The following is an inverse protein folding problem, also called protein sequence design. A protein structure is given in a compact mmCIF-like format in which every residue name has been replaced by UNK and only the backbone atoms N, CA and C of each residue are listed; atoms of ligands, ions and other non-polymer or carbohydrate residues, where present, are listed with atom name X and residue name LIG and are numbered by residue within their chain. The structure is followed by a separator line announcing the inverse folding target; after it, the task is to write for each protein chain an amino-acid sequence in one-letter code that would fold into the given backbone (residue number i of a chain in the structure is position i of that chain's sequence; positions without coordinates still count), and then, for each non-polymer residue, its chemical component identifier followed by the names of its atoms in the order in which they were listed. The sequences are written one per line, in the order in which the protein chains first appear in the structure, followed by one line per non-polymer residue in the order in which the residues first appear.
data_IF_317063535553
#
_entry.id   IF_317063535553
#
_cell.length_a   1.000
_cell.length_b   1.000
_cell.length_c   1.000
_cell.angle_alpha   90.00
_cell.angle_beta   90.00
_cell.angle_gamma   90.00
#
_symmetry.space_group_name_H-M   'P 1'
#
loop_
_entity.id
_entity.type
_entity.pdbx_description
1 polymer ?
#
# COMPACT_ATOMS: atom_id res chain seq x y z
N UNK A 1 -47.25 -50.02 -21.93
CA UNK A 1 -47.76 -51.56 -21.87
C UNK A 1 -46.31 -52.50 -22.84
N UNK A 2 -45.57 -53.55 -22.02
CA UNK A 2 -45.55 -54.91 -21.92
C UNK A 2 -44.47 -54.24 -23.26
N UNK A 3 -43.15 -55.19 -23.55
CA UNK A 3 -42.15 -55.96 -22.61
C UNK A 3 -41.26 -56.73 -23.94
N UNK A 4 -39.99 -56.85 -23.64
CA UNK A 4 -39.37 -57.91 -24.28
C UNK A 4 -39.00 -58.14 -25.73
N UNK A 5 -38.06 -58.77 -26.32
CA UNK A 5 -37.00 -59.89 -25.57
C UNK A 5 -35.58 -59.87 -26.16
N UNK A 6 -34.93 -60.02 -25.82
CA UNK A 6 -33.69 -61.01 -26.15
C UNK A 6 -33.67 -62.19 -27.44
N UNK A 7 -32.76 -62.24 -27.93
CA UNK A 7 -31.97 -63.40 -28.30
C UNK A 7 -30.37 -63.66 -28.36
N UNK A 8 -29.80 -64.31 -27.61
CA UNK A 8 -28.19 -64.94 -28.38
C UNK A 8 -28.02 -65.59 -29.40
N UNK A 9 -26.96 -65.46 -30.28
CA UNK A 9 -26.27 -66.46 -30.50
C UNK A 9 -24.79 -66.74 -29.76
N UNK A 10 -24.43 -67.87 -29.92
CA UNK A 10 -22.59 -68.10 -29.14
C UNK A 10 -22.50 -69.40 -29.48
N UNK A 11 -21.43 -69.93 -30.33
CA UNK A 11 -20.69 -70.81 -30.59
C UNK A 11 -19.50 -70.45 -31.06
N UNK A 12 -18.28 -70.22 -30.90
CA UNK A 12 -17.78 -71.75 -30.79
C UNK A 12 -16.32 -71.93 -29.56
N UNK A 13 -15.43 -72.43 -29.10
CA UNK A 13 -14.09 -72.42 -28.41
C UNK A 13 -13.35 -73.24 -29.03
N UNK A 14 -12.05 -73.17 -28.86
CA UNK A 14 -10.73 -73.63 -28.58
C UNK A 14 -9.34 -72.95 -29.14
N UNK A 15 -8.59 -72.41 -27.84
CA UNK A 15 -7.98 -73.01 -26.75
C UNK A 15 -6.44 -73.78 -26.91
N UNK A 16 -5.49 -73.70 -26.71
CA UNK A 16 -4.04 -74.53 -26.56
C UNK A 16 -2.90 -73.22 -27.49
N UNK A 17 -1.75 -73.66 -27.03
CA UNK A 17 -1.17 -73.44 -25.63
C UNK A 17 0.65 -73.78 -26.31
N UNK A 18 1.50 -72.54 -25.28
CA UNK A 18 2.78 -72.56 -25.57
C UNK A 18 3.89 -73.03 -26.09
N UNK A 19 5.34 -72.02 -25.96
CA UNK A 19 6.61 -72.48 -25.08
C UNK A 19 7.93 -71.60 -26.20
N UNK A 20 7.79 -70.51 -25.64
CA UNK A 20 9.11 -70.08 -24.86
C UNK A 20 10.43 -70.42 -25.79
N UNK A 21 11.56 -69.87 -26.29
CA UNK A 21 12.84 -69.33 -26.44
C UNK A 21 13.41 -68.06 -26.55
N UNK A 22 14.31 -67.66 -25.20
CA UNK A 22 15.23 -66.33 -26.10
C UNK A 22 16.50 -66.39 -27.34
N UNK A 23 16.30 -64.97 -27.55
CA UNK A 23 18.17 -64.84 -27.65
C UNK A 23 18.10 -62.77 -27.50
N UNK A 24 18.65 -62.90 -26.71
CA UNK A 24 19.62 -61.72 -26.44
C UNK A 24 19.61 -60.66 -27.88
N UNK A 25 19.72 -59.38 -27.31
CA UNK A 25 19.86 -58.14 -26.91
C UNK A 25 19.93 -57.17 -28.61
N UNK A 26 19.99 -55.73 -28.39
CA UNK A 26 21.29 -54.63 -29.32
C UNK A 26 20.04 -53.25 -27.97
N UNK A 27 20.78 -52.12 -27.66
CA UNK A 27 20.75 -50.98 -28.09
C UNK A 27 19.10 -50.70 -27.29
N UNK A 28 20.25 -49.78 -26.32
CA UNK A 28 19.37 -48.50 -25.71
C UNK A 28 19.68 -47.01 -26.45
N UNK A 29 18.78 -46.75 -26.36
CA UNK A 29 19.18 -44.86 -26.92
C UNK A 29 17.71 -44.80 -26.34
N UNK A 30 17.69 -44.38 -24.76
CA UNK A 30 17.11 -43.48 -24.10
C UNK A 30 17.43 -41.90 -24.70
N UNK A 31 16.52 -41.23 -25.94
CA UNK A 31 16.51 -39.85 -25.81
C UNK A 31 15.79 -39.43 -24.82
N UNK A 32 16.66 -39.36 -23.83
CA UNK A 32 16.38 -38.34 -22.49
C UNK A 32 17.48 -37.36 -23.57
N UNK A 33 16.67 -36.39 -24.23
CA UNK A 33 17.00 -34.77 -24.29
C UNK A 33 16.93 -34.54 -23.00
N UNK A 34 17.84 -34.22 -21.93
CA UNK A 34 17.50 -33.20 -20.96
C UNK A 34 17.92 -32.32 -21.75
N UNK A 35 17.09 -31.24 -22.48
CA UNK A 35 17.52 -30.29 -22.99
C UNK A 35 17.98 -29.33 -21.53
N UNK A 36 19.21 -28.85 -21.45
CA UNK A 36 19.36 -28.16 -20.14
C UNK A 36 18.37 -27.00 -19.78
N UNK A 37 17.76 -26.66 -18.99
CA UNK A 37 16.93 -25.48 -18.75
C UNK A 37 16.90 -24.06 -19.72
N UNK A 38 16.53 -23.71 -20.62
CA UNK A 38 17.08 -22.84 -21.22
C UNK A 38 17.17 -21.99 -20.82
N UNK A 39 18.67 -21.49 -20.75
CA UNK A 39 19.05 -19.98 -19.43
C UNK A 39 18.17 -18.72 -20.25
N UNK A 40 17.54 -17.75 -19.13
CA UNK A 40 16.48 -17.24 -19.59
C UNK A 40 17.59 -16.09 -19.82
N UNK A 41 16.37 -15.53 -21.05
CA UNK A 41 16.98 -14.41 -21.89
C UNK A 41 17.18 -13.08 -20.99
N UNK A 42 16.94 -12.89 -20.08
CA UNK A 42 17.53 -11.93 -19.10
C UNK A 42 17.66 -12.53 -17.31
N UNK A 43 18.92 -12.41 -16.90
CA UNK A 43 18.87 -12.11 -15.72
C UNK A 43 18.15 -11.01 -14.67
N UNK A 44 16.96 -11.11 -14.06
CA UNK A 44 16.72 -10.08 -13.51
C UNK A 44 16.96 -9.56 -11.74
N UNK A 45 17.45 -11.04 -11.01
CA UNK A 45 17.74 -10.97 -9.79
C UNK A 45 17.23 -9.55 -8.92
N UNK A 46 18.56 -9.00 -8.90
CA UNK A 46 18.78 -7.55 -8.20
C UNK A 46 17.84 -6.65 -8.87
N UNK A 47 17.16 -6.82 -10.35
CA UNK A 47 16.14 -5.68 -9.88
C UNK A 47 14.93 -6.23 -9.55
N UNK A 48 14.35 -7.72 -9.36
CA UNK A 48 13.39 -8.16 -8.25
C UNK A 48 13.84 -7.75 -7.18
N UNK A 49 14.98 -8.23 -6.48
CA UNK A 49 15.46 -7.56 -5.17
C UNK A 49 15.23 -6.34 -4.60
N UNK A 50 15.61 -5.69 -5.41
CA UNK A 50 15.64 -3.66 -5.68
C UNK A 50 14.34 -3.43 -5.42
N UNK A 51 13.61 -3.82 -6.42
CA UNK A 51 11.69 -3.99 -6.13
C UNK A 51 11.23 -4.27 -4.90
N UNK A 52 11.50 -5.37 -4.24
CA UNK A 52 11.06 -6.36 -3.41
C UNK A 52 11.53 -5.21 -1.71
N UNK A 53 12.86 -4.78 -1.72
CA UNK A 53 13.09 -4.06 -0.90
C UNK A 53 12.57 -2.14 -0.51
N UNK A 54 12.39 -1.75 -2.16
CA UNK A 54 11.54 -0.42 -2.06
C UNK A 54 10.06 -0.72 -1.54
N UNK A 55 9.52 -1.80 -1.62
CA UNK A 55 7.84 -2.06 -1.40
C UNK A 55 7.79 -1.93 0.35
N UNK A 56 8.86 -3.02 0.71
CA UNK A 56 9.07 -3.15 2.38
C UNK A 56 9.50 -2.13 2.42
N UNK A 57 10.54 -1.35 2.14
CA UNK A 57 10.89 0.27 2.69
C UNK A 57 9.81 1.20 3.30
N UNK A 58 9.04 1.38 1.64
CA UNK A 58 7.74 1.97 2.08
C UNK A 58 6.69 1.89 2.82
N UNK A 59 6.25 0.34 2.85
CA UNK A 59 5.54 0.17 4.07
C UNK A 59 6.30 0.39 5.52
N UNK A 60 7.56 0.02 5.64
CA UNK A 60 8.20 0.13 7.15
C UNK A 60 8.53 1.97 7.52
N UNK A 61 8.30 2.81 6.21
CA UNK A 61 8.62 4.23 6.73
C UNK A 61 7.09 4.71 6.91
N UNK A 62 5.58 4.15 6.65
CA UNK A 62 4.40 4.42 6.91
C UNK A 62 4.23 3.84 8.32
N UNK A 63 4.54 2.86 8.82
CA UNK A 63 5.07 2.30 10.21
C UNK A 63 5.86 3.13 10.95
N UNK A 64 6.40 3.79 10.69
CA UNK A 64 7.83 5.04 11.35
C UNK A 64 9.05 3.79 12.05
N UNK A 65 9.17 3.04 11.29
CA UNK A 65 10.53 1.83 11.06
C UNK A 65 11.43 2.84 10.06
N UNK A 66 11.69 4.19 10.59
CA UNK A 66 12.37 5.09 9.86
C UNK A 66 14.08 4.44 9.21
N UNK A 67 14.90 3.38 10.39
CA UNK A 67 15.98 3.15 10.49
C UNK A 67 16.09 1.96 9.50
N UNK A 68 14.79 0.68 9.74
CA UNK A 68 14.83 -0.39 8.11
C UNK A 68 14.48 -0.29 7.04
N UNK A 69 13.34 0.99 7.10
CA UNK A 69 13.57 1.75 5.79
C UNK A 69 14.36 2.33 5.09
N UNK A 70 15.22 2.90 5.24
CA UNK A 70 16.72 3.97 5.10
C UNK A 70 17.36 2.76 4.77
N UNK A 71 17.43 2.13 5.71
CA UNK A 71 18.40 0.80 5.23
C UNK A 71 17.95 -0.14 3.71
N UNK A 72 17.11 -0.51 3.91
CA UNK A 72 16.62 -1.23 2.41
C UNK A 72 16.32 -0.40 1.36
N UNK A 73 15.86 0.61 1.23
CA UNK A 73 16.54 1.97 0.22
C UNK A 73 17.82 2.05 -0.02
N UNK A 74 18.75 2.02 0.64
CA UNK A 74 19.99 2.28 0.05
C UNK A 74 20.65 0.96 0.02
N UNK A 75 20.24 0.11 0.19
CA UNK A 75 20.51 -1.20 -0.47
C UNK A 75 19.77 -1.62 -1.79
N UNK A 76 18.79 -0.76 -2.05
CA UNK A 76 17.83 -1.26 -3.18
C UNK A 76 18.78 -0.27 -4.25
N UNK A 77 18.94 0.74 -3.94
CA UNK A 77 19.81 2.17 -4.76
C UNK A 77 20.74 1.48 -5.29
N UNK A 78 21.87 0.52 -4.60
CA UNK A 78 22.89 0.78 -4.48
C UNK A 78 22.68 -0.65 -5.69
N UNK A 79 21.90 -1.74 -5.61
CA UNK A 79 21.58 -2.73 -6.70
C UNK A 79 20.78 -1.96 -7.93
N UNK A 80 20.53 -0.85 -8.08
CA UNK A 80 19.56 -0.43 -9.10
C UNK A 80 20.86 0.32 -9.79
N UNK A 81 21.92 0.77 -9.10
CA UNK A 81 23.23 1.42 -9.85
C UNK A 81 23.97 0.32 -10.50
N UNK A 82 23.94 -0.71 -9.90
CA UNK A 82 24.53 -2.02 -10.25
C UNK A 82 24.19 -2.61 -11.82
N UNK A 83 23.23 -2.55 -11.77
CA UNK A 83 22.25 -2.56 -13.13
C UNK A 83 22.13 -1.65 -13.85
N UNK A 84 22.40 -0.78 -13.59
CA UNK A 84 22.34 0.57 -14.70
C UNK A 84 20.70 0.76 -14.76
N UNK A 85 19.48 0.35 -13.93
CA UNK A 85 18.39 0.42 -13.85
C UNK A 85 17.66 2.01 -13.50
N UNK A 86 17.82 2.87 -14.45
CA UNK A 86 17.24 4.44 -14.17
C UNK A 86 15.70 4.35 -13.84
N UNK A 87 14.94 3.73 -14.15
CA UNK A 87 13.70 2.98 -13.29
C UNK A 87 13.75 3.14 -12.24
N UNK A 88 14.02 2.36 -11.59
CA UNK A 88 14.72 1.61 -10.25
C UNK A 88 15.34 2.99 -9.26
N UNK A 89 16.14 2.97 -9.94
CA UNK A 89 17.10 4.39 -9.20
C UNK A 89 16.08 5.85 -8.95
N UNK A 90 15.24 5.99 -9.99
CA UNK A 90 14.11 7.25 -10.00
C UNK A 90 13.16 6.71 -8.92
N UNK A 91 12.94 5.40 -8.54
CA UNK A 91 11.34 5.08 -7.97
C UNK A 91 12.46 5.24 -6.49
N UNK A 92 13.52 4.42 -6.15
CA UNK A 92 14.08 4.66 -4.67
C UNK A 92 14.67 6.40 -4.36
N UNK A 93 14.69 7.10 -5.17
CA UNK A 93 14.53 8.72 -4.89
C UNK A 93 13.10 9.39 -4.48
N UNK A 94 12.22 8.79 -5.51
CA UNK A 94 10.69 9.07 -4.77
C UNK A 94 10.67 8.53 -3.21
N UNK A 95 11.05 7.01 -3.30
CA UNK A 95 11.20 6.40 -1.78
C UNK A 95 11.57 7.14 -0.59
N UNK A 96 13.04 7.54 -0.80
CA UNK A 96 13.94 8.21 -0.30
C UNK A 96 13.03 9.65 0.65
N UNK A 97 12.47 10.18 -0.75
CA UNK A 97 12.11 11.73 -0.24
C UNK A 97 10.59 11.45 0.16
N UNK A 98 9.93 10.51 -0.09
CA UNK A 98 9.00 10.23 1.11
C UNK A 98 9.24 9.35 2.49
N UNK A 99 10.56 8.90 2.31
CA UNK A 99 11.13 8.57 4.30
C UNK A 99 11.33 9.96 4.85
N UNK A 100 12.07 10.98 3.76
CA UNK A 100 12.37 12.03 4.88
C UNK A 100 11.18 12.96 4.85
N UNK A 101 9.60 13.15 4.52
CA UNK A 101 8.69 13.53 4.78
C UNK A 101 8.34 13.04 5.82
N UNK A 102 8.62 11.84 6.18
CA UNK A 102 7.92 11.21 7.45
C UNK A 102 8.32 11.48 8.58
N UNK A 103 10.14 11.52 7.81
CA UNK A 103 11.20 12.04 9.21
C UNK A 103 10.92 13.59 9.94
N UNK A 104 9.92 14.25 8.86
CA UNK A 104 9.95 15.83 9.06
C UNK A 104 10.81 16.88 8.68
N UNK A 105 11.70 16.23 7.79
CA UNK A 105 12.75 16.83 6.75
C UNK A 105 12.76 17.16 5.92
N UNK A 106 11.94 18.14 5.35
CA UNK A 106 11.43 18.96 4.14
C UNK A 106 13.01 19.26 3.50
N UNK A 107 13.79 19.55 3.69
CA UNK A 107 15.07 19.96 2.69
C UNK A 107 15.36 18.74 1.91
N UNK A 108 15.24 17.59 2.87
CA UNK A 108 15.95 16.42 2.16
C UNK A 108 14.67 15.09 1.72
N UNK A 109 13.51 15.71 1.74
CA UNK A 109 12.21 15.52 0.78
C UNK A 109 12.48 16.25 -0.78
N UNK A 110 12.68 17.52 -0.42
CA UNK A 110 12.53 18.13 -2.03
C UNK A 110 13.56 17.53 -2.96
N UNK A 111 14.79 17.34 -2.17
CA UNK A 111 16.11 16.95 -2.77
C UNK A 111 15.87 15.69 -3.05
N UNK A 112 15.33 14.99 -2.73
CA UNK A 112 15.28 13.83 -3.31
C UNK A 112 13.96 13.49 -4.33
N UNK A 113 13.07 13.98 -4.41
CA UNK A 113 12.02 14.53 -5.60
C UNK A 113 12.31 15.07 -6.73
N UNK A 114 13.41 16.19 -6.28
CA UNK A 114 14.01 17.20 -7.34
C UNK A 114 14.60 15.80 -8.22
N UNK A 115 15.58 15.64 -7.65
CA UNK A 115 16.76 14.24 -8.13
C UNK A 115 16.00 13.29 -9.16
N UNK A 116 14.74 12.57 -8.23
CA UNK A 116 14.05 11.85 -9.51
C UNK A 116 13.72 12.10 -10.67
N UNK A 117 12.99 13.87 -10.28
CA UNK A 117 12.64 14.30 -11.20
C UNK A 117 13.63 14.68 -12.56
N UNK A 118 14.49 15.24 -12.21
CA UNK A 118 15.61 15.22 -13.40
C UNK A 118 16.49 14.27 -13.98
N UNK A 119 16.27 13.33 -12.89
CA UNK A 119 17.17 11.70 -13.79
C UNK A 119 15.89 11.04 -14.66
N UNK A 120 14.81 11.11 -13.84
CA UNK A 120 13.66 10.66 -15.27
C UNK A 120 13.32 11.27 -16.45
N UNK A 121 14.12 12.90 -16.45
CA UNK A 121 13.71 13.81 -17.63
C UNK A 121 15.02 13.07 -18.09
N UNK A 122 16.39 13.19 -17.22
CA UNK A 122 17.26 12.79 -18.48
C UNK A 122 17.22 11.40 -18.98
N UNK A 123 16.35 10.19 -18.87
CA UNK A 123 16.13 9.12 -19.11
C UNK A 123 15.15 9.25 -20.03
N UNK A 124 14.49 10.09 -19.96
CA UNK A 124 13.12 10.44 -21.11
C UNK A 124 11.54 9.27 -20.35
N UNK A 125 12.35 8.81 -19.15
CA UNK A 125 11.27 8.22 -18.44
C UNK A 125 9.75 9.75 -17.91
N UNK A 126 8.90 9.61 -19.35
CA UNK A 126 7.65 10.77 -19.08
C UNK A 126 6.74 10.55 -17.82
N UNK A 127 6.77 8.91 -17.87
CA UNK A 127 5.96 8.54 -16.96
C UNK A 127 6.61 8.52 -15.52
N UNK A 128 7.70 8.50 -15.15
CA UNK A 128 8.42 8.89 -13.59
C UNK A 128 8.75 10.04 -14.16
N UNK A 129 8.67 11.33 -14.69
CA UNK A 129 8.32 12.09 -15.15
C UNK A 129 7.48 13.21 -14.10
N UNK A 130 5.99 12.11 -14.95
CA UNK A 130 4.59 13.15 -14.03
C UNK A 130 4.70 12.59 -12.21
N UNK A 131 5.49 11.05 -12.19
CA UNK A 131 4.89 10.80 -10.74
C UNK A 131 5.91 11.59 -10.11
N UNK A 132 7.33 12.17 -10.27
CA UNK A 132 8.00 13.01 -9.56
C UNK A 132 7.28 14.57 -9.23
N UNK A 133 6.60 14.62 -10.62
CA UNK A 133 6.01 15.94 -10.56
C UNK A 133 4.95 16.16 -9.14
N UNK A 134 3.71 14.81 -9.19
CA UNK A 134 3.15 14.41 -8.26
C UNK A 134 3.71 14.46 -6.85
N UNK A 135 4.57 13.56 -6.81
CA UNK A 135 5.35 14.08 -5.52
C UNK A 135 6.03 15.03 -5.00
N UNK A 136 6.72 16.00 -5.79
CA UNK A 136 6.49 17.18 -5.21
C UNK A 136 5.60 18.16 -5.09
N UNK A 137 4.09 17.47 -5.38
CA UNK A 137 2.85 18.07 -5.06
C UNK A 137 2.54 17.78 -3.72
N UNK A 138 3.72 16.63 -2.90
CA UNK A 138 3.31 16.78 -1.65
C UNK A 138 3.95 17.73 -0.45
N UNK A 139 4.88 17.87 -1.01
CA UNK A 139 5.59 19.10 -0.37
C UNK A 139 5.40 20.10 -0.80
N UNK A 140 4.70 20.69 -1.46
CA UNK A 140 3.78 22.14 -2.28
C UNK A 140 2.57 22.25 -1.13
N UNK A 141 1.95 21.24 -1.12
CA UNK A 141 0.91 20.92 0.29
C UNK A 141 1.32 21.48 1.21
N UNK A 142 2.02 20.41 2.17
CA UNK A 142 2.62 20.20 3.08
C UNK A 142 3.26 21.85 3.79
N UNK A 143 4.23 22.12 2.86
CA UNK A 143 5.36 23.33 3.76
C UNK A 143 5.58 24.74 2.08
N UNK A 144 5.31 23.90 1.04
CA UNK A 144 5.31 24.80 0.37
C UNK A 144 5.55 26.27 0.85
N UNK A 145 6.25 27.37 -0.66
CA UNK A 145 5.25 28.90 -0.32
C UNK A 145 4.56 29.02 -1.44
N UNK A 146 3.49 29.71 -0.63
CA UNK A 146 2.15 30.55 -1.46
C UNK A 146 1.56 31.20 -0.40
N UNK A 147 1.01 31.80 -0.35
CA UNK A 147 0.10 33.24 0.07
C UNK A 147 -0.61 32.49 0.99
N UNK A 148 -0.81 31.45 0.89
CA UNK A 148 -2.11 30.58 2.17
C UNK A 148 -1.49 29.16 1.92
N UNK A 149 -2.21 28.17 2.78
CA UNK A 149 -2.41 26.59 3.01
C UNK A 149 -3.34 26.32 1.89
N UNK A 150 -4.26 27.31 1.26
CA UNK A 150 -5.64 27.37 0.38
C UNK A 150 -4.75 27.27 -1.03
N UNK A 151 -4.26 28.10 -0.91
CA UNK A 151 -3.97 28.34 -2.18
C UNK A 151 -3.19 27.37 -3.12
N UNK A 152 -1.60 27.08 -2.15
CA UNK A 152 -1.39 25.70 -2.13
C UNK A 152 -1.79 24.41 -2.85
N UNK A 153 -3.12 24.27 -1.88
CA UNK A 153 -4.27 23.33 -2.17
C UNK A 153 -4.74 23.33 -3.48
N UNK A 154 -4.81 24.78 -4.11
CA UNK A 154 -5.76 24.72 -5.30
C UNK A 154 -4.32 24.33 -6.33
N UNK A 155 -3.34 24.72 -6.54
CA UNK A 155 -2.08 24.78 -6.73
C UNK A 155 -1.55 22.81 -7.34
N UNK A 156 -1.93 22.23 -5.97
CA UNK A 156 -1.58 21.11 -5.94
C UNK A 156 -2.60 20.08 -7.01
N UNK A 157 -4.05 20.65 -7.22
CA UNK A 157 -5.09 19.72 -7.49
C UNK A 157 -5.12 20.54 -9.05
N UNK A 158 -4.39 21.31 -9.46
CA UNK A 158 -4.17 21.63 -10.57
C UNK A 158 -2.92 20.72 -11.23
N UNK A 159 -2.15 20.71 -10.68
CA UNK A 159 -0.84 20.10 -11.59
C UNK A 159 -1.25 18.77 -10.94
N UNK A 160 -1.66 18.18 -10.24
CA UNK A 160 -1.48 16.73 -9.72
C UNK A 160 -2.63 16.44 -10.61
N UNK A 161 -3.61 17.19 -11.37
CA UNK A 161 -4.71 16.48 -12.01
C UNK A 161 -4.27 16.45 -13.30
N UNK A 162 -3.49 17.80 -13.42
CA UNK A 162 -2.80 17.77 -14.77
C UNK A 162 -1.93 16.63 -15.28
N UNK A 163 -0.86 16.03 -14.17
CA UNK A 163 0.49 15.00 -14.25
C UNK A 163 -0.54 13.33 -14.36
N UNK A 164 -1.39 13.39 -13.78
CA UNK A 164 -2.22 12.34 -13.66
C UNK A 164 -2.92 11.99 -15.05
N UNK A 165 -3.08 12.79 -15.50
CA UNK A 165 -3.77 12.58 -17.08
C UNK A 165 -2.49 11.71 -17.71
N UNK A 166 -1.35 11.94 -17.85
CA UNK A 166 -0.40 11.50 -18.71
C UNK A 166 0.64 10.09 -17.48
N UNK A 167 -0.26 9.61 -16.89
CA UNK A 167 0.26 8.46 -16.12
C UNK A 167 -0.01 7.05 -16.94
N UNK A 168 0.81 6.11 -16.93
CA UNK A 168 0.61 5.23 -17.80
C UNK A 168 -1.06 4.13 -16.99
N UNK A 169 -2.02 3.47 -17.83
CA UNK A 169 -2.83 3.05 -16.81
C UNK A 169 -2.19 1.86 -16.02
N UNK A 170 -1.18 1.46 -16.08
CA UNK A 170 -0.37 0.43 -15.55
C UNK A 170 -0.12 0.50 -13.86
N UNK A 171 0.27 1.90 -13.94
CA UNK A 171 0.86 2.43 -12.93
C UNK A 171 -0.03 2.91 -11.99
N UNK A 172 -1.29 1.94 -11.58
CA UNK A 172 -2.34 2.67 -10.89
C UNK A 172 -1.94 3.02 -9.51
N UNK A 173 -1.05 2.77 -8.79
CA UNK A 173 -0.25 3.04 -7.79
C UNK A 173 0.18 4.31 -7.32
N UNK A 174 0.22 5.03 -8.58
CA UNK A 174 0.94 6.45 -8.83
C UNK A 174 -0.53 7.68 -9.14
N UNK A 175 -1.53 6.53 -9.60
CA UNK A 175 -2.98 7.42 -9.71
C UNK A 175 -3.59 7.37 -8.42
N UNK A 176 -3.07 6.48 -7.43
CA UNK A 176 -3.94 6.12 -6.07
C UNK A 176 -3.61 7.26 -5.55
N UNK A 177 -1.87 7.17 -5.50
CA UNK A 177 -1.74 8.37 -4.79
C UNK A 177 -1.44 9.98 -5.09
N UNK A 178 -1.72 9.80 -6.76
CA UNK A 178 -2.44 11.01 -6.93
C UNK A 178 -3.80 11.57 -6.12
N UNK A 179 -4.70 10.65 -6.50
CA UNK A 179 -6.24 10.99 -5.78
C UNK A 179 -6.08 11.01 -4.14
N UNK A 180 -5.25 11.01 -3.09
CA UNK A 180 -4.91 11.51 -1.81
C UNK A 180 -4.67 12.11 -2.02
N UNK A 181 -3.66 13.15 -2.63
CA UNK A 181 -3.15 14.15 -2.65
C UNK A 181 -4.40 15.53 -2.69
N UNK A 182 -5.14 15.07 -3.68
CA UNK A 182 -6.06 15.85 -4.27
C UNK A 182 -7.31 15.57 -3.46
N UNK A 183 -7.45 14.34 -1.96
CA UNK A 183 -8.68 14.42 -1.45
C UNK A 183 -7.82 15.63 -0.38
N UNK A 184 -6.08 15.35 0.34
CA UNK A 184 -5.96 15.93 1.11
C UNK A 184 -5.88 17.82 0.60
N UNK A 185 -5.99 17.76 -0.58
CA UNK A 185 -5.99 19.22 -0.82
C UNK A 185 -7.45 19.98 -0.77
N UNK A 186 -8.49 19.04 -1.29
CA UNK A 186 -9.88 19.72 -0.75
C UNK A 186 -10.07 19.67 0.63
N UNK A 187 -9.54 18.85 1.23
CA UNK A 187 -10.11 18.73 3.04
C UNK A 187 -9.11 20.15 3.17
N UNK A 188 -8.62 20.28 3.17
CA UNK A 188 -7.57 21.78 3.64
C UNK A 188 -8.42 22.71 2.80
N UNK A 189 -9.23 22.85 1.43
CA UNK A 189 -9.99 23.90 1.14
C UNK A 189 -11.59 23.67 1.97
N UNK A 190 -11.95 22.48 2.69
CA UNK A 190 -12.97 22.39 3.47
C UNK A 190 -14.09 21.58 2.49
N UNK A 191 -14.19 21.36 1.07
CA UNK A 191 -15.03 20.61 0.74
C UNK A 191 -14.66 19.52 0.62
N UNK A 192 -15.22 18.81 1.97
CA UNK A 192 -15.60 17.64 2.46
C UNK A 192 -16.11 16.39 1.35
N UNK A 193 -17.06 16.80 0.46
CA UNK A 193 -17.39 16.01 -0.70
C UNK A 193 -16.50 15.96 -1.70
N UNK A 194 -15.49 16.54 -2.09
CA UNK A 194 -14.50 16.56 -2.96
C UNK A 194 -13.60 15.60 -2.17
N UNK A 195 -13.35 15.73 -0.82
CA UNK A 195 -12.50 15.30 -0.47
C UNK A 195 -12.64 14.01 -0.45
N UNK A 196 -13.85 13.39 0.42
CA UNK A 196 -14.08 12.07 0.46
C UNK A 196 -14.34 11.22 -1.05
N UNK A 197 -14.93 12.25 -2.09
CA UNK A 197 -14.72 11.45 -3.37
C UNK A 197 -13.35 11.07 -3.98
N UNK A 198 -12.46 11.99 -3.64
CA UNK A 198 -11.05 11.68 -4.22
C UNK A 198 -10.18 10.61 -3.06
N UNK A 199 -10.46 10.32 -2.14
CA UNK A 199 -10.12 9.26 -1.06
C UNK A 199 -10.50 7.90 -1.56
N UNK A 200 -12.10 7.84 -1.56
CA UNK A 200 -12.90 6.95 -2.85
C UNK A 200 -11.75 6.18 -4.03
N UNK A 201 -11.77 7.16 -4.59
CA UNK A 201 -10.85 6.56 -5.84
C UNK A 201 -9.60 6.08 -5.45
N UNK A 202 -8.65 6.97 -4.86
CA UNK A 202 -7.38 5.90 -4.18
C UNK A 202 -7.65 4.56 -3.73
N UNK A 203 -8.73 3.99 -2.59
CA UNK A 203 -9.41 3.30 -2.03
C UNK A 203 -10.04 2.16 -3.32
N UNK A 204 -10.41 2.26 -4.40
CA UNK A 204 -10.78 1.82 -5.38
C UNK A 204 -9.61 0.81 -5.62
N UNK A 205 -8.60 1.55 -6.09
CA UNK A 205 -7.36 1.31 -6.41
C UNK A 205 -6.98 0.32 -6.02
N UNK A 206 -6.78 0.89 -4.24
CA UNK A 206 -5.44 0.03 -3.56
C UNK A 206 -6.46 -1.46 -2.99
N UNK A 207 -7.96 -1.64 -3.10
CA UNK A 207 -8.70 -2.38 -2.83
C UNK A 207 -8.52 -3.24 -3.77
N UNK A 208 -8.93 -3.11 -5.14
CA UNK A 208 -8.54 -3.58 -6.71
C UNK A 208 -7.22 -4.14 -6.50
N UNK A 209 -6.16 -3.70 -6.16
CA UNK A 209 -4.99 -4.43 -5.68
C UNK A 209 -4.22 -4.94 -4.64
N UNK A 210 -5.76 -5.25 -3.72
CA UNK A 210 -5.24 -5.65 -2.19
C UNK A 210 -3.84 -5.19 -1.82
N UNK A 211 -3.49 -3.67 -1.80
CA UNK A 211 -2.85 -3.25 -1.14
C UNK A 211 -3.77 -2.80 0.85
N UNK A 212 -3.58 -3.53 1.14
CA UNK A 212 -5.10 -3.83 2.78
C UNK A 212 -4.76 -2.66 3.47
N UNK A 213 -2.89 -2.07 3.62
CA UNK A 213 -2.47 -1.41 4.28
C UNK A 213 -3.02 0.37 4.05
N UNK A 214 -2.64 0.22 2.59
CA UNK A 214 -3.08 1.72 1.84
C UNK A 214 -4.84 1.42 1.99
N UNK A 215 -4.89 0.64 1.60
CA UNK A 215 -6.82 0.64 1.50
C UNK A 215 -7.32 1.15 3.04
N UNK A 216 -6.55 0.56 4.23
CA UNK A 216 -6.97 1.04 5.62
C UNK A 216 -6.42 2.72 5.56
N UNK A 217 -5.74 3.36 5.23
CA UNK A 217 -5.29 4.51 5.50
C UNK A 217 -6.37 5.38 4.56
N UNK A 218 -7.05 4.86 3.07
CA UNK A 218 -7.72 5.43 2.87
C UNK A 218 -9.16 5.76 3.87
N UNK A 219 -9.53 4.91 4.20
CA UNK A 219 -10.71 4.74 4.91
C UNK A 219 -10.63 5.84 6.62
N UNK A 220 -9.08 5.61 6.95
CA UNK A 220 -8.61 6.83 8.07
C UNK A 220 -9.04 8.09 7.48
N UNK A 221 -8.52 8.35 6.56
CA UNK A 221 -9.10 9.37 5.24
C UNK A 221 -10.35 9.99 5.71
N UNK A 222 -10.93 9.21 5.15
CA UNK A 222 -12.54 9.38 5.12
C UNK A 222 -12.71 9.54 6.29
N UNK A 223 -12.62 9.02 7.45
CA UNK A 223 -13.24 8.67 8.83
C UNK A 223 -12.83 10.05 9.18
N UNK A 224 -11.32 10.56 9.02
CA UNK A 224 -11.15 12.25 9.29
C UNK A 224 -11.96 12.88 8.62
N UNK A 225 -12.19 13.24 6.71
CA UNK A 225 -13.09 13.94 6.56
C UNK A 225 -14.37 14.33 7.21
N UNK A 226 -14.93 12.94 7.33
CA UNK A 226 -16.40 13.22 8.10
C UNK A 226 -16.50 13.69 9.30
N UNK A 227 -15.38 13.01 10.00
CA UNK A 227 -15.15 13.41 11.53
C UNK A 227 -15.38 15.29 11.79
N UNK A 228 -14.31 15.70 11.06
CA UNK A 228 -14.01 17.33 10.63
C UNK A 228 -15.57 17.96 9.72
N UNK A 229 -16.20 17.61 9.24
CA UNK A 229 -17.68 17.66 8.32
C UNK A 229 -18.83 17.40 9.43
N UNK A 230 -18.61 17.07 10.49
CA UNK A 230 -19.42 16.61 11.90
C UNK A 230 -20.29 15.58 11.74
N UNK A 231 -19.82 14.47 10.76
CA UNK A 231 -20.57 13.81 10.17
C UNK A 231 -20.00 12.31 11.40
N UNK A 232 -20.59 12.12 12.25
CA UNK A 232 -19.48 11.27 13.42
C UNK A 232 -20.06 9.76 12.89
N UNK A 233 -21.40 9.49 12.95
CA UNK A 233 -21.72 8.26 12.87
C UNK A 233 -20.72 7.97 11.28
N UNK A 234 -20.70 8.33 9.89
CA UNK A 234 -20.33 7.95 8.84
C UNK A 234 -18.41 7.96 9.62
N UNK A 235 -18.20 9.17 10.18
CA UNK A 235 -16.87 9.20 10.58
C UNK A 235 -16.56 7.54 11.16
N UNK A 236 -16.64 7.00 12.40
CA UNK A 236 -17.17 5.92 13.24
C UNK A 236 -17.13 4.58 12.06
N UNK A 237 -18.37 4.43 11.29
CA UNK A 237 -18.09 3.96 9.87
C UNK A 237 -17.05 3.56 9.48
N UNK A 238 -16.71 4.38 8.89
CA UNK A 238 -15.56 4.49 7.86
C UNK A 238 -14.32 4.10 9.18
N UNK A 239 -13.34 4.89 10.28
CA UNK A 239 -12.89 3.92 11.16
C UNK A 239 -12.89 2.28 11.26
N UNK A 240 -13.98 2.27 11.66
CA UNK A 240 -14.35 0.73 11.79
C UNK A 240 -13.78 0.15 10.34
N UNK A 241 -14.25 0.15 9.47
CA UNK A 241 -13.20 -0.40 7.70
C UNK A 241 -12.62 0.04 7.98
N UNK A 242 -11.21 0.75 8.34
CA UNK A 242 -10.17 1.22 8.51
C UNK A 242 -9.43 -0.17 9.55
N UNK A 243 -10.31 -0.02 10.50
CA UNK A 243 -9.67 -1.48 11.57
C UNK A 243 -9.91 -2.45 11.05
N UNK A 244 -10.55 -2.94 10.10
CA UNK A 244 -10.92 -4.25 9.46
C UNK A 244 -9.67 -4.50 8.35
N UNK A 245 -9.28 -3.43 8.10
CA UNK A 245 -8.39 -3.72 6.92
C UNK A 245 -7.21 -3.76 7.34
N UNK A 246 -6.78 -3.26 8.51
CA UNK A 246 -5.29 -3.19 9.01
C UNK A 246 -5.05 -4.67 10.04
N UNK A 247 -6.38 -5.40 10.51
CA UNK A 247 -6.50 -6.32 11.30
C UNK A 247 -5.96 -7.36 10.66
N UNK A 248 -6.38 -7.19 9.40
CA UNK A 248 -6.41 -8.11 7.77
C UNK A 248 -4.80 -8.26 6.92
N UNK A 249 -4.20 -6.73 7.50
CA UNK A 249 -3.15 -6.26 7.06
C UNK A 249 -2.00 -6.85 8.62
N UNK A 250 -2.38 -7.21 9.10
CA UNK A 250 -1.71 -7.08 10.50
C UNK A 250 -0.80 -5.51 11.21
N UNK A 251 -1.07 -4.68 10.71
CA UNK A 251 -0.78 -3.29 10.39
C UNK A 251 -0.66 -2.71 11.96
N UNK A 252 -0.22 -3.26 12.83
CA UNK A 252 -0.04 -2.70 14.35
C UNK A 252 -0.28 -1.25 14.49
N UNK A 253 0.29 -0.96 13.56
CA UNK A 253 0.67 0.86 13.61
C UNK A 253 -0.79 1.77 13.39
N UNK A 254 -1.29 1.57 11.99
CA UNK A 254 -2.35 1.79 11.55
C UNK A 254 -3.35 1.46 12.52
N UNK A 255 -3.90 0.36 12.89
CA UNK A 255 -4.66 -0.26 13.64
C UNK A 255 -5.01 0.88 14.84
N UNK A 256 -3.51 0.84 15.77
CA UNK A 256 -3.82 1.65 16.75
C UNK A 256 -4.12 3.18 16.27
N UNK A 257 -3.25 3.82 15.25
CA UNK A 257 -4.04 5.01 15.24
C UNK A 257 -5.62 5.36 14.20
N UNK A 258 -5.75 3.66 14.16
CA UNK A 258 -7.52 3.82 13.67
C UNK A 258 -8.49 3.94 15.47
N UNK A 259 -7.71 3.40 16.43
CA UNK A 259 -8.34 3.16 17.78
C UNK A 259 -8.30 4.76 18.14
N UNK A 260 -7.00 5.43 18.02
CA UNK A 260 -6.93 6.85 18.49
C UNK A 260 -8.04 7.75 17.81
N UNK A 261 -8.52 7.80 16.12
CA UNK A 261 -8.99 8.40 15.48
C UNK A 261 -10.69 8.38 15.96
N UNK A 262 -11.24 7.12 16.91
CA UNK A 262 -12.47 6.48 17.35
C UNK A 262 -12.09 7.19 17.94
N UNK A 263 -11.46 7.35 19.14
CA UNK A 263 -11.22 7.85 20.76
C UNK A 263 -11.56 9.36 19.98
N UNK A 264 -10.85 9.84 19.23
CA UNK A 264 -11.07 11.49 19.09
C UNK A 264 -12.69 11.87 18.36
N UNK A 265 -13.41 10.56 17.64
CA UNK A 265 -14.71 11.37 17.10
C UNK A 265 -15.21 10.82 18.75
N UNK A 266 -15.53 10.19 19.60
CA UNK A 266 -16.38 9.66 20.41
C UNK A 266 -16.10 11.09 21.36
N UNK A 267 -14.85 11.53 21.79
CA UNK A 267 -15.11 13.23 22.59
C UNK A 267 -15.69 14.26 21.75
N UNK A 268 -15.50 14.43 20.35
CA UNK A 268 -16.22 15.20 19.59
C UNK A 268 -17.81 15.01 20.02
N UNK A 269 -18.16 14.27 19.96
CA UNK A 269 -20.05 13.42 20.51
C UNK A 269 -20.29 13.20 22.12
N UNK A 270 -18.89 13.47 22.88
CA UNK A 270 -19.50 13.38 24.42
C UNK A 270 -19.46 11.84 24.99
N UNK A 271 -18.94 10.94 24.39
CA UNK A 271 -19.17 9.57 24.00
C UNK A 271 -17.61 9.39 24.89
N UNK A 272 -17.58 9.98 26.57
CA UNK A 272 -16.55 9.63 27.18
C UNK A 272 -15.99 8.08 27.66
N UNK A 273 -16.72 7.35 28.16
CA UNK A 273 -16.38 5.20 28.39
C UNK A 273 -15.89 5.19 26.88
N UNK A 274 -16.60 5.58 25.67
CA UNK A 274 -16.08 5.13 24.44
C UNK A 274 -14.82 5.86 23.90
N UNK A 275 -14.31 6.67 24.32
CA UNK A 275 -13.03 7.23 24.15
C UNK A 275 -12.10 6.92 25.26
N UNK A 276 -12.25 6.76 26.27
CA UNK A 276 -11.35 6.03 27.05
C UNK A 276 -11.05 3.97 26.86
N UNK A 277 -11.88 4.00 26.22
CA UNK A 277 -12.07 2.43 25.91
C UNK A 277 -10.88 2.54 24.63
N UNK A 278 -11.38 3.11 23.36
CA UNK A 278 -10.49 3.42 22.33
C UNK A 278 -8.92 4.10 22.45
N UNK A 279 -8.99 4.77 23.46
CA UNK A 279 -7.31 5.55 23.88
C UNK A 279 -6.53 4.36 24.45
N UNK A 280 -7.47 3.07 25.55
CA UNK A 280 -7.13 2.45 25.92
C UNK A 280 -6.36 1.42 25.32
N UNK A 281 -7.59 0.92 24.16
CA UNK A 281 -7.50 -0.37 22.99
C UNK A 281 -5.67 0.42 22.21
N UNK A 282 -5.62 1.48 21.93
CA UNK A 282 -4.35 2.31 20.68
C UNK A 282 -3.45 1.81 21.69
N UNK A 283 -3.50 2.64 23.24
CA UNK A 283 -2.55 2.56 23.55
C UNK A 283 -1.55 0.86 23.79
N UNK A 284 -2.95 -0.20 23.75
CA UNK A 284 -2.28 -1.59 24.43
C UNK A 284 -1.79 -2.18 23.41
N UNK A 285 -2.12 -1.76 21.73
CA UNK A 285 -1.65 -2.06 20.46
C UNK A 285 -0.19 -1.47 20.66
N UNK A 286 -0.18 -0.39 20.38
CA UNK A 286 1.12 0.31 20.19
C UNK A 286 2.24 0.06 21.36
N UNK A 287 1.81 -0.12 22.42
CA UNK A 287 2.60 -1.08 23.79
C UNK A 287 3.44 -2.49 23.24
N UNK A 288 2.24 -3.33 22.56
CA UNK A 288 2.65 -4.77 22.08
C UNK A 288 3.30 -4.61 21.26
N UNK A 289 3.50 -3.40 20.07
CA UNK A 289 4.38 -3.33 19.22
C UNK A 289 5.64 -2.89 19.24
N UNK A 290 6.04 -1.93 20.39
CA UNK A 290 7.50 -1.59 21.05
C UNK A 290 6.88 0.06 20.60
N UNK A 291 6.09 0.52 19.94
CA UNK A 291 5.94 1.91 19.50
C UNK A 291 5.03 2.74 20.73
N UNK A 292 6.06 2.92 21.89
CA UNK A 292 6.33 3.72 23.06
C UNK A 292 5.97 4.81 23.29
N UNK A 293 6.29 5.67 22.37
CA UNK A 293 5.95 7.01 21.86
C UNK A 293 4.36 7.63 21.40
N UNK A 294 3.81 6.50 20.60
CA UNK A 294 2.59 6.26 20.68
C UNK A 294 1.71 6.19 21.38
N UNK A 295 1.85 5.02 22.53
CA UNK A 295 1.97 4.43 23.56
C UNK A 295 1.48 5.51 24.59
N UNK A 296 2.15 6.42 24.92
CA UNK A 296 2.08 8.01 25.56
C UNK A 296 1.11 8.78 25.34
N UNK A 297 1.31 8.84 23.72
CA UNK A 297 0.18 9.68 23.13
C UNK A 297 -1.02 9.58 23.86
N UNK A 298 -0.99 7.96 23.47
CA UNK A 298 -2.41 7.58 23.36
C UNK A 298 -3.02 7.47 25.25
N UNK A 299 -2.38 7.28 26.09
CA UNK A 299 -2.34 7.48 27.33
C UNK A 299 -2.93 8.74 27.67
N UNK A 300 -1.65 9.54 27.20
CA UNK A 300 -1.86 11.13 28.03
C UNK A 300 -3.35 11.59 27.38
N UNK A 301 -4.33 10.93 25.87
CA UNK A 301 -5.47 11.36 25.89
C UNK A 301 -6.09 10.85 26.71
N UNK A 302 -5.74 9.48 27.07
CA UNK A 302 -6.91 8.61 27.93
C UNK A 302 -7.03 9.50 29.99
N UNK A 303 -5.81 10.06 29.85
CA UNK A 303 -5.62 10.28 31.21
C UNK A 303 -6.31 12.06 31.28
N UNK A 304 -6.22 12.73 30.05
CA UNK A 304 -6.88 13.87 30.44
C UNK A 304 -8.13 14.01 30.41
N UNK A 305 -8.29 13.14 29.99
CA UNK A 305 -10.43 12.89 30.17
C UNK A 305 -10.63 12.36 31.63
N UNK A 306 -9.91 12.16 32.46
CA UNK A 306 -10.22 11.32 33.51
C UNK A 306 -9.62 12.55 34.80
N UNK A 307 -8.47 13.55 34.31
CA UNK A 307 -8.06 14.37 35.18
C UNK A 307 -9.44 15.90 34.90
N UNK A 308 -10.18 15.75 33.81
CA UNK A 308 -11.26 16.84 33.38
C UNK A 308 -12.91 15.92 34.15
N UNK A 309 -13.16 15.10 34.18
CA UNK A 309 -14.29 14.47 34.64
C UNK A 309 -14.55 14.69 36.49
N UNK A 310 -12.68 14.43 36.82
CA UNK A 310 -12.77 14.24 38.56
C UNK A 310 -13.15 16.27 38.67
N UNK A 311 -12.98 17.09 37.93
CA UNK A 311 -13.16 18.42 37.84
C UNK A 311 -14.34 19.01 37.94
N UNK A 312 -15.25 18.09 37.67
CA UNK A 312 -16.85 18.53 36.96
C UNK A 312 -18.16 18.08 38.40
N UNK A 313 -17.14 16.70 39.02
CA UNK A 313 -17.90 16.34 40.35
C UNK A 313 -17.36 16.58 41.27
#
# INVERSE_FOLDING_TARGET
MKKRKFSLDLGSRTVFAKSFLYVFGILLLFLSCSSAPKRPARIVTQRNLAVQQLDIANTESERGNYVLASTLMDEAWKLAVGVDAADLRIKALLSMGNLAFYKKDAASAENYWHRALDEAAAENEENLVSAAKIYLCRGLLSYGNGDSSKDRAKETIDIVSKEMGKLKKSDELYEAYAWRLIGFSYKELSDWNSAEKAFRNSLEIHEKLIYLEMAAYDWYAIASVRSVAKNYDGALSAADSAISFDRRAENSYGLGMDYMAKGDIYMKTGNIEKALLSYSRAKDIFSSAALYDEAKVALKRAEGIQSSDNNMN
#
